data_IF_005264028068
#
_entry.id   IF_005264028068
#
_cell.length_a   1.000
_cell.length_b   1.000
_cell.length_c   1.000
_cell.angle_alpha   90.00
_cell.angle_beta   90.00
_cell.angle_gamma   90.00
#
_symmetry.space_group_name_H-M   'P 1'
#
loop_
_entity.id
_entity.type
_entity.pdbx_description
1 polymer ?
#
# COMPACT_ATOMS: atom_id res chain seq x y z
N UNK A 1 -9.11 -5.95 17.18
CA UNK A 1 -7.90 -6.92 16.84
C UNK A 1 -6.61 -6.12 16.19
N UNK A 2 -6.61 -4.97 15.61
CA UNK A 2 -5.19 -4.49 15.32
C UNK A 2 -4.42 -3.97 16.03
N UNK A 3 -4.64 -3.47 17.46
CA UNK A 3 -4.14 -2.89 18.42
C UNK A 3 -2.94 -4.51 18.85
N UNK A 4 -3.96 -5.65 19.52
CA UNK A 4 -2.86 -6.69 19.54
C UNK A 4 -2.06 -7.08 19.04
N UNK A 5 -2.26 -7.19 17.35
CA UNK A 5 -1.31 -7.26 15.99
C UNK A 5 -0.19 -6.37 16.53
N UNK A 6 -0.55 -5.02 16.89
CA UNK A 6 0.35 -4.02 16.72
C UNK A 6 1.55 -3.74 17.91
N UNK A 7 0.94 -4.17 18.96
CA UNK A 7 1.71 -4.90 20.14
C UNK A 7 2.83 -5.77 19.83
N UNK A 8 2.53 -7.13 19.55
CA UNK A 8 3.03 -7.86 18.75
C UNK A 8 4.06 -7.43 17.69
N UNK A 9 3.59 -6.79 16.72
CA UNK A 9 4.55 -6.44 15.79
C UNK A 9 5.73 -5.37 16.40
N UNK A 10 5.53 -4.68 17.37
CA UNK A 10 6.38 -3.63 18.19
C UNK A 10 7.47 -4.64 19.00
N UNK A 11 6.81 -5.91 19.21
CA UNK A 11 7.76 -6.77 20.11
C UNK A 11 8.89 -7.13 19.30
N UNK A 12 8.14 -7.86 18.37
CA UNK A 12 9.16 -8.70 17.32
C UNK A 12 10.63 -7.67 16.72
N UNK A 13 9.95 -6.01 16.31
CA UNK A 13 10.66 -4.85 15.75
C UNK A 13 11.88 -4.55 17.21
N UNK A 14 11.67 -4.87 18.41
CA UNK A 14 12.37 -4.26 19.11
C UNK A 14 13.47 -5.76 19.83
N UNK A 15 13.51 -6.90 19.15
CA UNK A 15 14.22 -8.19 19.02
C UNK A 15 15.12 -7.77 18.02
N UNK A 16 16.83 -8.14 18.39
CA UNK A 16 17.96 -8.16 17.54
C UNK A 16 17.16 -8.63 16.17
N UNK A 17 16.92 -7.79 15.36
CA UNK A 17 16.51 -8.83 13.91
C UNK A 17 17.37 -9.56 13.34
N UNK A 18 17.94 -10.51 13.04
CA UNK A 18 18.68 -11.22 12.47
C UNK A 18 19.19 -11.18 11.44
N UNK A 19 17.91 -11.04 10.33
CA UNK A 19 18.55 -10.69 8.91
C UNK A 19 17.89 -11.52 8.23
N UNK A 20 17.30 -13.11 9.11
CA UNK A 20 17.07 -14.45 7.86
C UNK A 20 15.13 -14.53 8.15
N UNK A 21 14.53 -14.02 9.01
CA UNK A 21 13.19 -13.71 9.30
C UNK A 21 12.28 -13.88 8.09
N UNK A 22 11.32 -14.42 8.13
CA UNK A 22 10.15 -14.26 6.98
C UNK A 22 9.84 -13.90 8.10
N UNK A 23 8.58 -12.57 7.67
CA UNK A 23 7.73 -12.14 8.58
C UNK A 23 6.42 -12.41 7.28
N UNK A 24 5.04 -12.71 7.54
CA UNK A 24 4.23 -12.73 7.12
C UNK A 24 3.06 -11.87 7.71
N UNK A 25 2.55 -10.73 7.43
CA UNK A 25 1.49 -9.39 7.78
C UNK A 25 0.24 -10.06 7.17
N UNK A 26 -0.93 -10.18 7.89
CA UNK A 26 -2.04 -9.98 6.96
C UNK A 26 -3.28 -8.32 7.48
N UNK A 27 -3.25 -7.76 6.34
CA UNK A 27 -3.77 -6.36 6.47
C UNK A 27 -3.40 -5.75 8.17
N UNK A 28 -2.17 -4.85 8.29
CA UNK A 28 -1.79 -4.63 9.05
C UNK A 28 -2.17 -3.37 9.22
N UNK A 29 -2.57 -2.70 8.53
CA UNK A 29 -2.75 -1.32 8.25
C UNK A 29 -4.31 -1.34 8.67
N UNK A 30 -5.10 -2.02 8.71
CA UNK A 30 -6.53 -2.28 9.41
C UNK A 30 -6.93 -1.40 10.42
N UNK A 31 -7.75 -0.57 10.59
CA UNK A 31 -8.09 0.31 11.68
C UNK A 31 -6.83 1.55 11.74
N UNK A 32 -5.93 1.51 11.51
CA UNK A 32 -5.09 2.66 11.40
C UNK A 32 -5.31 4.08 11.26
N UNK A 33 -4.90 5.23 12.02
CA UNK A 33 -5.13 6.08 11.56
C UNK A 33 -3.57 6.54 10.35
N UNK A 34 -4.07 7.68 9.47
CA UNK A 34 -2.86 8.16 8.17
C UNK A 34 -1.66 7.95 8.98
N UNK A 35 -1.62 8.93 10.33
CA UNK A 35 0.23 9.36 10.77
C UNK A 35 0.56 7.89 11.18
N UNK A 36 -0.35 6.67 11.54
CA UNK A 36 0.25 5.82 12.33
C UNK A 36 0.63 4.47 11.19
N UNK A 37 -0.31 4.73 9.83
CA UNK A 37 0.37 3.83 9.19
C UNK A 37 1.85 4.20 8.32
N UNK A 38 1.88 5.57 8.39
CA UNK A 38 3.11 6.09 7.67
C UNK A 38 3.76 5.60 8.89
N UNK A 39 4.17 5.34 9.99
CA UNK A 39 5.02 5.09 11.09
C UNK A 39 5.47 3.59 11.14
N UNK A 40 4.55 2.70 10.68
CA UNK A 40 4.09 1.29 10.75
C UNK A 40 5.15 0.84 9.38
N UNK A 41 5.06 1.69 8.22
CA UNK A 41 5.95 1.70 6.71
C UNK A 41 7.49 1.18 6.95
N UNK A 42 7.85 2.97 7.58
CA UNK A 42 9.17 2.90 8.50
C UNK A 42 9.48 1.80 8.75
N UNK A 43 9.26 1.37 9.70
CA UNK A 43 9.46 0.11 10.71
C UNK A 43 9.55 -0.90 9.72
N UNK A 44 8.69 -1.11 8.86
CA UNK A 44 8.30 -2.49 7.83
C UNK A 44 9.66 -2.03 6.88
N UNK A 45 9.85 -1.41 6.54
CA UNK A 45 10.97 -1.08 5.65
C UNK A 45 12.58 -1.35 5.92
N UNK A 46 12.79 -1.04 7.49
CA UNK A 46 13.72 -1.04 8.45
C UNK A 46 14.09 -2.82 8.53
N UNK A 47 12.66 -3.52 8.92
CA UNK A 47 13.21 -4.87 8.60
C UNK A 47 13.46 -5.42 7.70
N UNK A 48 12.97 -4.72 6.49
CA UNK A 48 13.46 -5.14 4.49
C UNK A 48 15.22 -4.88 4.95
N UNK A 49 15.69 -4.01 5.25
CA UNK A 49 16.76 -3.39 5.24
C UNK A 49 17.81 -4.03 6.03
N UNK A 50 17.22 -4.71 7.03
CA UNK A 50 17.67 -5.36 7.86
C UNK A 50 18.35 -7.23 7.12
N UNK A 51 17.98 -7.04 5.99
CA UNK A 51 17.78 -8.65 5.25
C UNK A 51 16.81 -9.72 5.40
N UNK A 52 15.96 -8.62 6.33
CA UNK A 52 14.34 -9.62 6.00
C UNK A 52 13.83 -9.62 5.42
N UNK A 53 12.69 -10.72 5.22
CA UNK A 53 11.59 -10.97 4.18
C UNK A 53 10.05 -10.67 4.72
N UNK A 54 9.54 -9.73 4.16
CA UNK A 54 8.35 -9.19 4.40
C UNK A 54 7.72 -9.40 2.95
N UNK A 55 6.13 -10.72 4.16
CA UNK A 55 4.68 -10.81 2.83
C UNK A 55 3.96 -10.24 3.89
N UNK A 56 3.13 -9.28 2.87
CA UNK A 56 2.27 -8.00 3.31
C UNK A 56 0.94 -8.24 2.36
N UNK A 57 0.25 -8.91 3.38
CA UNK A 57 -1.33 -8.89 2.61
C UNK A 57 -2.15 -7.61 2.58
N UNK A 58 -2.12 -6.82 1.66
CA UNK A 58 -2.57 -5.76 1.82
C UNK A 58 -3.54 -5.07 0.57
N UNK A 59 -4.56 -4.22 0.60
CA UNK A 59 -5.12 -3.29 -0.48
C UNK A 59 -4.61 -2.14 0.09
N UNK A 60 -4.22 -1.64 0.74
CA UNK A 60 -4.45 -0.12 1.23
C UNK A 60 -3.27 0.50 -0.10
N UNK A 61 -3.63 1.46 -0.82
CA UNK A 61 -2.28 2.00 -1.89
C UNK A 61 -1.39 2.52 -1.54
N UNK A 62 -1.40 3.09 0.05
CA UNK A 62 0.15 3.61 0.57
C UNK A 62 1.00 2.54 0.95
N UNK A 63 0.52 0.88 1.49
CA UNK A 63 1.50 0.16 1.33
C UNK A 63 1.61 -0.65 0.04
N UNK A 64 1.06 -0.78 -0.60
CA UNK A 64 0.81 -1.04 -2.68
C UNK A 64 2.16 -0.09 -2.86
N UNK A 65 2.54 1.10 -3.02
CA UNK A 65 2.88 1.98 -4.02
C UNK A 65 4.41 1.84 -3.41
N UNK A 66 4.82 1.27 -2.10
CA UNK A 66 6.17 1.16 -1.44
C UNK A 66 6.24 -0.03 -1.70
N UNK A 67 5.55 -1.40 -2.11
CA UNK A 67 6.38 -2.73 -1.88
C UNK A 67 6.96 -2.55 -3.37
N UNK A 68 8.14 -3.53 -3.47
CA UNK A 68 9.06 -3.97 -3.96
C UNK A 68 8.55 -5.04 -5.18
N UNK A 69 8.12 -5.77 -4.93
CA UNK A 69 7.56 -7.04 -5.86
C UNK A 69 5.82 -7.00 -5.03
N UNK A 70 5.12 -7.22 -6.14
CA UNK A 70 4.05 -6.91 -6.16
C UNK A 70 3.01 -8.47 -6.91
N UNK A 71 2.21 -9.47 -6.23
CA UNK A 71 1.53 -10.41 -6.73
C UNK A 71 -0.04 -9.96 -6.49
N UNK A 72 -0.77 -9.90 -7.91
CA UNK A 72 -1.98 -8.97 -7.78
C UNK A 72 -3.10 -10.12 -8.13
N UNK A 73 -3.95 -10.74 -7.12
CA UNK A 73 -4.95 -12.22 -7.05
C UNK A 73 -6.05 -11.24 -7.69
N UNK A 74 -6.81 -12.47 -8.56
CA UNK A 74 -7.94 -11.77 -8.98
C UNK A 74 -9.22 -11.38 -8.02
N UNK A 75 -10.19 -11.01 -8.64
CA UNK A 75 -10.68 -10.78 -7.79
C UNK A 75 -12.60 -11.35 -6.96
N UNK A 76 -12.45 -12.63 -7.44
CA UNK A 76 -12.92 -13.86 -7.07
C UNK A 76 -12.91 -14.07 -5.71
N UNK A 77 -13.31 -15.00 -4.93
CA UNK A 77 -12.82 -16.37 -4.24
C UNK A 77 -13.45 -17.81 -4.52
N UNK A 78 -13.15 -18.01 -3.97
CA UNK A 78 -13.33 -20.38 -4.25
C UNK A 78 -12.48 -20.32 -5.43
N UNK A 79 -13.22 -21.54 -5.74
CA UNK A 79 -12.92 -22.35 -6.98
C UNK A 79 -12.36 -21.37 -8.08
N UNK A 80 -13.30 -20.23 -8.63
CA UNK A 80 -13.00 -18.96 -9.76
C UNK A 80 -12.25 -17.73 -9.29
N UNK A 81 -11.88 -18.21 -7.86
CA UNK A 81 -10.67 -16.91 -7.46
C UNK A 81 -9.64 -17.25 -7.28
N UNK A 82 -8.62 -16.50 -6.62
CA UNK A 82 -7.02 -16.92 -6.66
C UNK A 82 -5.84 -17.05 -7.71
N UNK A 83 -6.57 -16.64 -9.02
CA UNK A 83 -6.00 -16.69 -9.91
C UNK A 83 -4.62 -15.52 -9.88
N UNK A 84 -3.51 -15.41 -10.34
CA UNK A 84 -2.77 -14.45 -10.57
C UNK A 84 -2.95 -13.53 -11.71
N UNK A 85 -3.42 -12.33 -11.46
CA UNK A 85 -3.59 -11.25 -12.77
C UNK A 85 -2.66 -10.54 -12.90
N UNK A 86 -1.87 -9.84 -11.91
CA UNK A 86 -0.28 -8.94 -12.51
C UNK A 86 0.52 -9.71 -11.21
N UNK A 87 2.01 -9.76 -11.74
CA UNK A 87 3.07 -9.73 -10.95
C UNK A 87 4.23 -9.03 -11.67
N UNK A 88 5.17 -8.05 -10.09
CA UNK A 88 5.75 -7.78 -10.73
C UNK A 88 6.05 -6.56 -9.85
N UNK A 89 7.17 -5.80 -10.11
CA UNK A 89 7.39 -4.41 -9.43
C UNK A 89 5.82 -3.42 -9.78
N UNK A 90 5.81 -2.77 -8.74
CA UNK A 90 4.69 -1.45 -8.67
C UNK A 90 4.68 -0.60 -10.31
N UNK A 91 5.60 -0.26 -10.87
CA UNK A 91 5.84 -0.07 -12.34
C UNK A 91 5.17 -0.87 -13.00
N UNK A 92 5.70 -2.37 -13.12
CA UNK A 92 5.35 -3.60 -14.07
C UNK A 92 3.69 -3.45 -13.85
N UNK A 93 3.24 -3.77 -12.15
CA UNK A 93 2.04 -3.75 -12.29
C UNK A 93 1.23 -2.64 -13.06
N UNK A 94 1.27 -1.63 -12.50
CA UNK A 94 0.45 -0.58 -13.20
C UNK A 94 0.35 -0.26 -14.92
N UNK A 95 1.12 -0.97 -15.84
CA UNK A 95 0.77 -1.14 -16.73
C UNK A 95 0.01 -2.34 -17.40
N UNK A 96 -0.41 -3.09 -16.40
CA UNK A 96 -1.18 -4.31 -16.48
C UNK A 96 -2.89 -3.44 -16.58
N UNK A 97 -3.51 -4.14 -17.86
CA UNK A 97 -4.67 -3.17 -17.67
C UNK A 97 -5.79 -3.77 -16.61
N UNK A 98 -5.69 -5.10 -17.21
CA UNK A 98 -6.22 -6.40 -16.24
C UNK A 98 -6.59 -6.37 -14.57
N UNK A 99 -5.42 -5.11 -14.03
CA UNK A 99 -5.39 -5.30 -12.49
C UNK A 99 -5.95 -4.20 -12.57
N UNK A 100 -6.85 -4.39 -11.23
CA UNK A 100 -7.34 -3.27 -10.71
C UNK A 100 -6.32 -2.47 -9.61
N UNK A 101 -5.42 -3.71 -9.04
CA UNK A 101 -4.17 -2.60 -8.49
C UNK A 101 -3.55 -1.95 -9.16
N UNK A 102 -3.02 -2.31 -10.60
CA UNK A 102 -2.64 -1.53 -11.41
C UNK A 102 -2.87 -0.26 -11.76
N UNK A 103 -4.14 -0.37 -11.76
CA UNK A 103 -4.94 1.21 -12.17
C UNK A 103 -4.86 2.21 -10.93
N UNK A 104 -4.99 1.64 -9.58
CA UNK A 104 -4.62 2.16 -8.56
C UNK A 104 -3.34 2.93 -8.67
N UNK A 105 -2.04 2.06 -8.87
CA UNK A 105 -0.79 2.27 -8.81
C UNK A 105 -0.42 3.32 -10.12
N UNK A 106 -1.09 3.40 -11.02
CA UNK A 106 -1.32 4.12 -12.51
C UNK A 106 -1.38 5.37 -12.03
N UNK A 107 -2.86 5.94 -11.01
CA UNK A 107 -3.27 7.07 -10.79
C UNK A 107 -2.42 7.93 -9.46
N UNK A 108 -1.78 7.05 -8.72
CA UNK A 108 -0.76 7.60 -8.09
C UNK A 108 0.90 7.79 -8.51
N UNK A 109 1.13 6.93 -9.84
CA UNK A 109 2.41 7.90 -10.43
C UNK A 109 2.50 8.41 -11.14
N UNK A 110 1.24 8.55 -11.83
CA UNK A 110 0.58 9.89 -12.81
C UNK A 110 -0.61 10.48 -12.25
N UNK A 111 -0.10 11.56 -11.15
CA UNK A 111 -1.26 12.51 -10.88
C UNK A 111 -2.04 13.05 -11.91
N UNK A 112 -3.17 13.23 -12.06
CA UNK A 112 -3.99 13.99 -12.77
C UNK A 112 -3.65 15.46 -12.40
N UNK A 113 -3.07 16.80 -13.56
CA UNK A 113 -2.69 17.74 -13.12
C UNK A 113 -4.51 18.15 -12.68
N UNK A 114 -4.32 18.46 -11.54
CA UNK A 114 -5.81 19.30 -11.27
C UNK A 114 -6.32 20.53 -12.19
N UNK A 115 -6.94 20.17 -12.57
CA UNK A 115 -7.32 21.98 -13.52
C UNK A 115 -7.57 23.07 -12.63
N UNK A 116 -7.02 24.28 -12.88
CA UNK A 116 -7.60 25.68 -11.83
C UNK A 116 -8.41 25.68 -12.33
N UNK A 117 -8.76 25.52 -10.86
CA UNK A 117 -10.77 26.21 -10.66
C UNK A 117 -10.68 27.45 -11.01
N UNK A 118 -11.18 27.64 -12.24
CA UNK A 118 -11.71 28.66 -12.92
C UNK A 118 -12.47 29.85 -11.54
N UNK A 119 -12.41 30.49 -10.70
CA UNK A 119 -12.53 31.26 -10.00
C UNK A 119 -13.39 32.65 -11.14
N UNK A 120 -14.39 32.61 -11.85
CA UNK A 120 -15.26 33.42 -12.31
C UNK A 120 -15.89 33.98 -11.04
N UNK A 121 -14.85 34.91 -10.75
CA UNK A 121 -15.34 36.09 -9.25
C UNK A 121 -16.43 37.09 -10.59
N UNK A 122 -17.67 36.61 -10.17
CA UNK A 122 -18.43 37.84 -10.68
C UNK A 122 -18.43 38.97 -9.86
N UNK A 123 -17.91 40.19 -10.40
CA UNK A 123 -18.04 41.53 -9.49
C UNK A 123 -19.33 41.73 -9.90
N UNK A 124 -20.40 41.22 -9.04
CA UNK A 124 -21.60 42.43 -9.12
C UNK A 124 -21.40 43.49 -8.58
N UNK A 125 -21.21 44.98 -9.33
CA UNK A 125 -21.06 45.74 -9.04
C UNK A 125 -22.15 46.36 -7.44
N UNK A 126 -21.80 46.34 -7.00
CA UNK A 126 -22.70 47.85 -5.66
C UNK A 126 -22.75 49.34 -6.29
N UNK A 127 -23.57 49.78 -6.78
CA UNK A 127 -24.20 50.65 -6.96
C UNK A 127 -25.36 51.82 -5.94
#
# INVERSE_FOLDING_TARGET
CGEAQRIKLAKELSKVATGNTLYILDEPTTGLHFADTDKLLKVLNRLVDKGNTLIVIEHNPDVIKIADYIIDLGPEGGDKGGKIVAKGTPKEVSLCKKSYTGKIIENILTPKKIKPINKSVSKKGIS
#
